data_IF_545932956520
#
_entry.id   IF_545932956520
#
_cell.length_a   1.000
_cell.length_b   1.000
_cell.length_c   1.000
_cell.angle_alpha   90.00
_cell.angle_beta   90.00
_cell.angle_gamma   90.00
#
_symmetry.space_group_name_H-M   'P 1'
#
loop_
_entity.id
_entity.type
_entity.pdbx_description
1 polymer ?
#
# COMPACT_ATOMS: atom_id res chain seq x y z
N UNK A 1 33.97 -15.98 8.76
CA UNK A 1 34.58 -14.63 8.88
C UNK A 1 33.74 -14.25 9.74
N UNK A 2 33.91 -13.74 10.91
CA UNK A 2 33.02 -12.85 11.92
C UNK A 2 33.14 -11.08 11.99
N UNK A 3 32.21 -10.73 10.95
CA UNK A 3 31.87 -9.34 11.30
C UNK A 3 31.56 -8.66 12.52
N UNK A 4 32.18 -8.06 13.49
CA UNK A 4 32.19 -7.31 14.61
C UNK A 4 31.59 -5.80 13.81
N UNK A 5 30.62 -5.47 14.80
CA UNK A 5 29.98 -3.62 14.26
C UNK A 5 30.07 -3.29 15.53
N UNK A 6 31.37 -2.84 16.11
CA UNK A 6 31.16 -2.42 17.68
C UNK A 6 30.22 -1.06 17.37
N UNK A 7 28.87 -0.72 17.83
CA UNK A 7 27.98 0.59 18.10
C UNK A 7 28.82 1.56 19.23
N UNK A 8 29.38 2.82 18.64
CA UNK A 8 29.84 3.24 20.12
C UNK A 8 29.05 4.53 20.52
N UNK A 9 28.36 4.45 21.54
CA UNK A 9 27.88 5.79 22.96
C UNK A 9 28.19 5.45 23.95
N UNK A 10 28.84 6.45 24.68
CA UNK A 10 29.99 6.77 25.63
C UNK A 10 29.15 5.95 27.33
N UNK A 11 27.81 5.21 26.81
CA UNK A 11 27.23 5.30 28.18
C UNK A 11 26.72 3.66 28.62
N UNK A 12 26.74 3.12 26.86
CA UNK A 12 26.25 1.89 26.95
C UNK A 12 26.59 1.00 25.66
N UNK A 13 27.58 0.75 26.37
CA UNK A 13 28.36 -0.57 24.55
C UNK A 13 26.95 -1.72 24.32
N UNK A 14 26.76 -2.26 23.49
CA UNK A 14 26.45 -3.17 23.46
C UNK A 14 26.93 -3.54 21.98
N UNK A 15 27.90 -5.12 22.11
CA UNK A 15 28.52 -5.60 21.39
C UNK A 15 27.60 -6.75 20.50
N UNK A 16 27.70 -6.61 19.37
CA UNK A 16 26.71 -7.32 18.06
C UNK A 16 28.09 -8.41 17.13
N UNK A 17 27.52 -9.75 17.93
CA UNK A 17 28.48 -10.49 17.21
C UNK A 17 27.31 -11.49 15.93
N UNK A 18 27.97 -11.87 14.72
CA UNK A 18 27.17 -12.25 13.72
C UNK A 18 28.04 -13.66 13.45
N UNK A 19 27.23 -14.83 13.42
CA UNK A 19 27.67 -16.13 12.80
C UNK A 19 26.66 -16.25 11.99
N UNK A 20 27.40 -17.01 11.03
CA UNK A 20 26.79 -17.58 9.97
C UNK A 20 27.06 -18.98 9.68
N UNK A 21 26.09 -19.96 9.46
CA UNK A 21 26.43 -20.98 9.31
C UNK A 21 25.95 -21.64 7.78
N UNK A 22 26.51 -22.20 6.98
CA UNK A 22 25.52 -22.96 5.52
C UNK A 22 25.74 -24.69 6.12
N UNK A 23 25.01 -25.14 6.55
CA UNK A 23 25.30 -26.48 6.45
C UNK A 23 24.73 -27.38 5.19
N UNK A 24 24.93 -27.75 3.96
CA UNK A 24 24.81 -28.71 3.16
C UNK A 24 24.15 -30.33 3.52
N UNK A 25 23.21 -30.32 3.60
CA UNK A 25 22.83 -31.80 3.58
C UNK A 25 22.79 -32.55 1.97
N UNK A 26 23.65 -33.23 2.06
CA UNK A 26 24.29 -33.86 0.57
C UNK A 26 23.60 -34.98 0.62
N UNK A 27 22.30 -35.29 -0.29
CA UNK A 27 21.70 -35.90 -1.52
C UNK A 27 20.51 -35.75 -2.41
N UNK A 28 20.89 -35.35 -3.73
CA UNK A 28 19.56 -34.73 -4.68
C UNK A 28 18.73 -33.22 -3.47
N UNK A 29 19.64 -32.56 -4.34
CA UNK A 29 18.97 -30.82 -4.30
C UNK A 29 17.95 -30.02 -3.56
N UNK A 30 18.38 -30.63 -1.93
CA UNK A 30 17.52 -29.98 -0.87
C UNK A 30 18.23 -28.68 -0.17
N UNK A 31 17.80 -28.19 -0.03
CA UNK A 31 17.47 -26.53 0.39
C UNK A 31 18.62 -26.40 1.13
N UNK A 32 19.49 -25.43 1.07
CA UNK A 32 20.57 -24.97 1.44
C UNK A 32 19.88 -23.85 2.54
N UNK A 33 20.07 -23.85 4.28
CA UNK A 33 19.31 -23.30 5.47
C UNK A 33 20.50 -22.51 5.67
N UNK A 34 20.33 -21.30 5.29
CA UNK A 34 21.40 -20.53 6.15
C UNK A 34 20.65 -20.00 7.28
N UNK A 35 21.54 -20.23 8.37
CA UNK A 35 21.28 -19.67 9.66
C UNK A 35 22.24 -18.84 10.02
N UNK A 36 21.74 -17.22 10.41
CA UNK A 36 22.18 -16.36 11.06
C UNK A 36 22.10 -16.15 12.45
N UNK A 37 23.08 -16.31 13.32
CA UNK A 37 22.94 -16.55 14.69
C UNK A 37 23.49 -15.00 14.93
N UNK A 38 22.24 -14.01 16.11
CA UNK A 38 22.99 -12.90 16.32
C UNK A 38 23.20 -13.08 17.98
N UNK A 39 24.07 -12.43 17.99
CA UNK A 39 24.46 -12.62 19.68
C UNK A 39 24.92 -10.94 20.20
N UNK A 40 23.56 -10.43 21.67
CA UNK A 40 24.31 -9.69 21.76
C UNK A 40 24.77 -9.07 22.96
N UNK A 41 25.60 -8.56 23.82
CA UNK A 41 25.99 -8.29 24.57
C UNK A 41 25.88 -6.74 25.34
N UNK A 42 25.78 -6.57 26.72
CA UNK A 42 25.79 -5.48 26.95
C UNK A 42 25.59 -5.29 28.59
N UNK A 43 26.22 -5.05 29.08
CA UNK A 43 26.54 -4.54 30.62
C UNK A 43 25.58 -3.71 31.76
N UNK A 44 25.02 -2.89 30.78
CA UNK A 44 23.55 -2.43 31.12
C UNK A 44 22.30 -3.34 30.89
N UNK A 45 21.75 -3.12 31.40
CA UNK A 45 19.96 -3.76 31.20
C UNK A 45 19.39 -3.02 30.33
N UNK A 46 19.29 -1.80 30.23
CA UNK A 46 18.76 -1.02 29.20
C UNK A 46 19.68 0.01 28.29
N UNK A 47 20.59 -0.64 27.92
CA UNK A 47 21.41 -0.44 26.55
C UNK A 47 20.92 -1.11 25.83
N UNK A 48 20.29 -2.84 25.50
CA UNK A 48 20.02 -3.70 24.73
C UNK A 48 18.16 -3.15 24.50
N UNK A 49 17.64 -2.62 25.40
CA UNK A 49 16.22 -1.96 25.28
C UNK A 49 16.41 -1.03 24.00
N UNK A 50 17.37 0.16 24.29
CA UNK A 50 17.87 1.30 23.33
C UNK A 50 18.45 0.64 21.68
N UNK A 51 19.22 -0.24 22.20
CA UNK A 51 19.75 -0.51 20.52
C UNK A 51 18.65 -1.20 19.85
N UNK A 52 17.59 -2.03 20.39
CA UNK A 52 16.32 -2.72 19.71
C UNK A 52 15.41 -1.55 19.35
N UNK A 53 15.63 -0.43 20.45
CA UNK A 53 14.24 0.52 19.76
C UNK A 53 14.90 0.87 18.59
N UNK A 54 16.19 1.38 18.91
CA UNK A 54 16.81 2.03 17.58
C UNK A 54 16.87 1.63 16.43
N UNK A 55 17.37 0.16 16.64
CA UNK A 55 17.43 -0.51 15.16
C UNK A 55 15.82 -1.12 14.70
N UNK A 56 14.71 -0.91 15.72
CA UNK A 56 13.27 -0.68 15.10
C UNK A 56 12.65 0.81 14.57
N UNK A 57 13.19 1.52 15.33
CA UNK A 57 12.99 2.80 14.67
C UNK A 57 13.72 2.74 13.09
N UNK A 58 14.51 2.49 12.90
CA UNK A 58 15.61 2.43 11.63
C UNK A 58 14.52 1.76 10.78
N UNK A 59 14.28 0.52 10.96
CA UNK A 59 13.50 -0.39 10.34
C UNK A 59 12.43 0.20 9.79
N UNK A 60 11.56 0.46 10.64
CA UNK A 60 10.20 1.12 10.00
C UNK A 60 10.42 2.76 9.32
N UNK A 61 11.46 3.21 9.23
CA UNK A 61 12.03 4.25 8.70
C UNK A 61 12.01 3.84 7.26
N UNK A 62 13.08 2.48 7.46
CA UNK A 62 13.23 1.80 5.92
C UNK A 62 12.21 1.01 5.46
N UNK A 63 11.22 0.55 6.26
CA UNK A 63 9.72 0.18 5.42
C UNK A 63 8.93 1.39 4.81
N UNK A 64 8.90 2.45 5.49
CA UNK A 64 8.42 3.38 4.85
C UNK A 64 8.65 4.25 3.71
N UNK A 65 10.24 3.68 3.42
CA UNK A 65 10.79 4.19 1.77
C UNK A 65 10.74 3.13 0.99
N UNK A 66 10.82 2.04 1.74
CA UNK A 66 10.29 0.61 0.71
C UNK A 66 8.94 0.55 0.11
N UNK A 67 7.91 0.90 0.90
CA UNK A 67 6.70 0.89 0.90
C UNK A 67 6.18 2.12 -0.56
N UNK A 68 6.07 1.93 -2.09
CA UNK A 68 5.44 2.47 -2.70
C UNK A 68 4.20 2.57 -2.32
N UNK A 69 4.07 3.31 -1.65
CA UNK A 69 2.43 4.22 -1.16
C UNK A 69 2.32 5.06 -2.08
N UNK A 70 2.68 5.30 -3.70
CA UNK A 70 1.93 5.66 -4.75
C UNK A 70 1.08 5.73 -4.64
N UNK A 71 -0.09 6.34 -5.49
CA UNK A 71 -1.56 6.08 -5.67
C UNK A 71 -1.37 5.93 -6.90
N UNK A 72 -1.93 4.88 -8.06
CA UNK A 72 -2.48 4.66 -8.91
C UNK A 72 -3.84 4.92 -9.69
N UNK A 73 -3.90 5.23 -10.80
CA UNK A 73 -5.55 5.58 -11.55
C UNK A 73 -5.07 3.94 -12.67
N UNK A 74 -5.80 2.98 -12.47
CA UNK A 74 -6.05 1.91 -13.41
C UNK A 74 -6.93 2.20 -14.03
N UNK A 75 -6.37 1.86 -15.56
CA UNK A 75 -7.87 1.99 -16.62
C UNK A 75 -7.73 1.04 -17.18
N UNK A 76 -9.05 0.23 -17.06
CA UNK A 76 -9.45 -0.91 -17.71
C UNK A 76 -9.36 -0.80 -19.05
N UNK A 77 -8.32 -2.00 -19.42
CA UNK A 77 -8.13 -2.28 -20.84
C UNK A 77 -9.27 -3.21 -21.15
N UNK A 78 -10.09 -2.95 -22.23
CA UNK A 78 -11.32 -4.18 -22.61
C UNK A 78 -10.15 -4.33 -24.03
N UNK A 79 -9.41 -5.59 -24.09
CA UNK A 79 -8.71 -5.94 -25.81
C UNK A 79 -10.15 -7.00 -26.32
N UNK A 80 -9.82 -6.92 -28.21
CA UNK A 80 -10.56 -8.13 -28.45
C UNK A 80 -10.26 -9.42 -28.13
N UNK A 81 -11.21 -10.16 -27.46
CA UNK A 81 -10.58 -11.52 -26.70
C UNK A 81 -9.34 -11.83 -27.15
N UNK A 82 -8.10 -12.67 -26.00
CA UNK A 82 -6.90 -13.33 -26.51
C UNK A 82 -7.68 -14.19 -27.44
N UNK A 83 -7.07 -14.36 -28.70
CA UNK A 83 -7.18 -15.34 -29.30
C UNK A 83 -5.90 -16.14 -29.22
N UNK A 84 -5.76 -17.11 -29.49
CA UNK A 84 -4.84 -18.68 -29.43
C UNK A 84 -3.99 -18.92 -28.43
N UNK A 85 -4.05 -19.03 -27.42
CA UNK A 85 -3.76 -20.96 -27.52
C UNK A 85 -2.61 -21.58 -26.18
N UNK A 86 -3.34 -21.07 -24.92
CA UNK A 86 -3.05 -22.68 -24.01
C UNK A 86 -4.22 -22.49 -23.32
N UNK A 87 -4.64 -24.07 -22.43
CA UNK A 87 -5.60 -24.00 -22.11
C UNK A 87 -4.97 -23.86 -20.36
N UNK A 88 -6.50 -23.34 -19.69
CA UNK A 88 -6.61 -22.84 -18.28
C UNK A 88 -5.57 -21.93 -17.58
N UNK A 89 -6.26 -20.05 -17.88
CA UNK A 89 -6.17 -19.84 -17.03
C UNK A 89 -7.07 -18.26 -17.66
N UNK A 90 -8.12 -18.34 -16.30
CA UNK A 90 -9.68 -17.54 -16.50
C UNK A 90 -8.86 -16.16 -17.56
N UNK A 91 -9.74 -15.42 -18.45
CA UNK A 91 -8.98 -14.49 -19.15
C UNK A 91 -8.98 -13.09 -17.73
N UNK A 92 -7.66 -12.77 -17.86
CA UNK A 92 -7.34 -12.05 -16.69
C UNK A 92 -7.27 -10.33 -16.97
N UNK A 93 -8.21 -9.93 -16.40
CA UNK A 93 -8.34 -7.92 -16.81
C UNK A 93 -7.32 -7.60 -16.96
N UNK A 94 -6.84 -6.69 -17.90
CA UNK A 94 -5.82 -6.06 -17.84
C UNK A 94 -5.94 -4.51 -17.57
N UNK A 95 -4.97 -3.97 -16.52
CA UNK A 95 -4.97 -2.47 -16.35
C UNK A 95 -4.22 -1.53 -16.63
N UNK A 96 -4.28 -0.78 -17.42
CA UNK A 96 -2.82 0.43 -17.31
C UNK A 96 -2.88 1.14 -16.18
N UNK A 97 -1.85 1.11 -15.40
CA UNK A 97 -1.75 2.14 -13.84
C UNK A 97 -0.84 3.55 -14.64
N UNK A 98 -1.72 4.35 -14.15
CA UNK A 98 -0.85 5.66 -14.29
C UNK A 98 -0.23 6.38 -12.92
N UNK A 99 -0.04 6.93 -12.49
CA UNK A 99 0.71 7.29 -10.97
C UNK A 99 0.09 8.45 -10.90
N UNK A 100 -0.95 8.62 -9.94
CA UNK A 100 -1.60 10.20 -9.60
C UNK A 100 -0.47 10.82 -8.91
N UNK A 101 -0.98 12.43 -9.81
CA UNK A 101 0.07 13.40 -8.67
C UNK A 101 -0.46 13.47 -7.31
N UNK A 102 -0.01 14.34 -6.45
CA UNK A 102 -0.01 15.19 -5.07
C UNK A 102 -0.90 15.85 -5.44
N UNK A 103 -0.61 16.71 -6.86
CA UNK A 103 -1.33 18.10 -6.45
C UNK A 103 -2.50 18.55 -6.20
N UNK A 104 -3.77 17.76 -6.33
CA UNK A 104 -4.60 18.26 -6.45
C UNK A 104 -5.46 17.54 -5.08
N UNK A 105 -5.99 18.85 -4.18
CA UNK A 105 -5.83 18.61 -3.13
C UNK A 105 -7.52 19.64 -2.80
N UNK A 106 -8.08 19.48 -1.80
CA UNK A 106 -9.51 20.21 -1.44
C UNK A 106 -9.13 21.69 -1.66
N UNK A 107 -7.73 21.87 -1.20
CA UNK A 107 -6.91 23.60 -1.11
C UNK A 107 -7.34 24.31 -2.93
N UNK A 108 -7.31 23.39 -3.50
CA UNK A 108 -7.54 24.20 -5.10
C UNK A 108 -8.45 24.15 -5.30
N UNK A 109 -9.71 23.36 -4.80
CA UNK A 109 -10.57 23.24 -5.92
C UNK A 109 -11.96 24.15 -4.88
N UNK A 110 -12.92 24.45 -5.87
CA UNK A 110 -13.73 25.27 -5.31
C UNK A 110 -15.41 25.25 -5.61
N UNK A 111 -16.40 24.93 -5.27
CA UNK A 111 -17.56 24.17 -5.32
C UNK A 111 -18.39 24.75 -3.87
N UNK A 112 -19.70 24.63 -4.42
CA UNK A 112 -20.97 25.18 -3.04
C UNK A 112 -20.59 24.07 -1.72
N UNK A 113 -20.95 22.78 -2.24
CA UNK A 113 -21.29 21.44 -1.31
C UNK A 113 -20.00 21.26 -0.84
N UNK A 114 -18.65 21.93 -0.79
CA UNK A 114 -17.26 20.99 -0.20
C UNK A 114 -17.40 20.96 0.97
N UNK A 115 -18.16 21.48 2.02
CA UNK A 115 -18.24 21.33 3.30
C UNK A 115 -18.86 20.26 3.86
N UNK A 116 -19.76 19.69 2.92
CA UNK A 116 -20.89 19.15 3.11
C UNK A 116 -20.49 17.47 2.79
N UNK A 117 -19.73 17.31 1.54
CA UNK A 117 -18.65 16.56 1.08
C UNK A 117 -17.62 15.83 1.80
N UNK A 118 -16.53 17.41 2.65
CA UNK A 118 -15.83 16.38 3.57
C UNK A 118 -16.07 16.13 4.65
N UNK A 119 -17.67 16.39 5.09
CA UNK A 119 -17.94 16.01 6.13
C UNK A 119 -18.51 14.61 5.86
N UNK A 120 -19.47 13.70 5.52
CA UNK A 120 -19.42 12.98 4.37
C UNK A 120 -17.99 12.01 4.21
N UNK A 121 -17.21 12.28 3.54
CA UNK A 121 -15.61 11.94 3.66
C UNK A 121 -15.08 11.25 5.29
N UNK A 122 -15.22 12.36 5.99
CA UNK A 122 -14.72 12.33 7.07
C UNK A 122 -15.64 10.65 8.62
N UNK A 123 -17.09 10.98 8.18
CA UNK A 123 -17.13 10.24 8.79
C UNK A 123 -17.61 8.62 8.07
N UNK A 124 -17.11 8.42 7.10
CA UNK A 124 -17.02 7.35 5.91
C UNK A 124 -15.80 6.79 6.60
N UNK A 125 -14.40 7.69 6.81
CA UNK A 125 -13.07 7.57 7.18
C UNK A 125 -13.38 6.70 8.71
N UNK A 126 -13.78 7.55 9.90
CA UNK A 126 -14.13 7.32 11.07
C UNK A 126 -14.73 6.40 11.11
N UNK A 127 -15.67 5.55 10.69
CA UNK A 127 -16.75 4.85 10.56
C UNK A 127 -17.86 5.30 11.96
N UNK A 128 -18.10 7.14 11.77
CA UNK A 128 -18.97 7.40 12.48
C UNK A 128 -20.71 7.52 12.01
N UNK A 129 -21.75 8.37 12.34
CA UNK A 129 -22.41 8.38 11.92
C UNK A 129 -23.27 7.11 11.56
N UNK A 130 -23.96 7.46 10.96
CA UNK A 130 -24.68 6.09 9.93
C UNK A 130 -23.71 4.56 10.25
N UNK A 131 -22.54 4.60 9.50
CA UNK A 131 -21.29 3.28 9.94
C UNK A 131 -21.40 3.02 10.87
N UNK A 132 -21.47 3.99 12.37
CA UNK A 132 -21.75 3.08 13.33
C UNK A 132 -22.67 1.87 13.68
N UNK A 133 -23.55 1.99 13.04
CA UNK A 133 -24.91 1.39 13.37
C UNK A 133 -24.47 -0.37 12.92
N UNK A 134 -24.29 -1.53 13.82
CA UNK A 134 -24.14 -2.53 14.02
C UNK A 134 -24.91 -3.27 12.75
N UNK A 135 -24.14 -4.19 11.28
CA UNK A 135 -24.70 -4.74 9.99
C UNK A 135 -24.85 -3.04 9.38
N UNK A 136 -24.92 -2.01 9.18
CA UNK A 136 -24.54 -0.87 7.93
C UNK A 136 -23.50 -1.50 7.45
N UNK A 137 -23.79 -1.49 5.72
CA UNK A 137 -22.31 -1.47 4.92
C UNK A 137 -21.67 -0.56 4.76
N UNK A 138 -20.45 -0.59 5.20
CA UNK A 138 -19.45 0.46 4.83
C UNK A 138 -18.78 0.80 3.69
N UNK A 139 -19.94 1.18 2.79
CA UNK A 139 -19.59 1.28 1.32
C UNK A 139 -20.05 3.18 1.20
N UNK A 140 -19.41 3.81 0.32
CA UNK A 140 -20.09 5.53 -0.25
C UNK A 140 -20.02 5.17 -1.35
N UNK A 141 -21.25 5.49 -1.76
CA UNK A 141 -21.92 5.85 -3.34
C UNK A 141 -21.93 7.11 -3.38
N UNK A 142 -21.25 7.89 -4.14
CA UNK A 142 -21.73 9.11 -4.59
C UNK A 142 -21.99 8.99 -6.15
N UNK A 143 -23.04 10.50 -6.66
CA UNK A 143 -23.27 10.78 -8.01
C UNK A 143 -22.47 11.69 -8.12
N UNK A 144 -21.95 12.44 -9.30
CA UNK A 144 -21.26 13.54 -9.76
C UNK A 144 -21.72 13.77 -10.86
N UNK A 145 -22.58 15.45 -10.75
CA UNK A 145 -23.73 15.41 -12.18
C UNK A 145 -23.21 17.33 -12.31
N UNK A 146 -23.44 17.65 -13.64
CA UNK A 146 -23.50 19.04 -13.94
C UNK A 146 -22.66 19.29 -15.48
N UNK A 147 -22.68 20.43 -15.71
CA UNK A 147 -22.02 20.71 -16.72
C UNK A 147 -20.72 19.95 -16.98
N UNK A 148 -20.32 19.94 -18.53
CA UNK A 148 -19.02 19.40 -18.94
C UNK A 148 -18.43 20.72 -18.26
N UNK A 149 -16.72 20.36 -18.26
CA UNK A 149 -15.62 21.11 -17.77
C UNK A 149 -15.55 21.67 -16.39
N UNK A 150 -16.95 21.35 -15.51
CA UNK A 150 -17.03 21.68 -13.63
C UNK A 150 -16.29 20.62 -13.25
N UNK A 151 -15.25 20.46 -13.33
CA UNK A 151 -14.04 19.75 -12.48
C UNK A 151 -14.16 18.27 -11.98
N UNK A 152 -15.41 17.54 -12.05
CA UNK A 152 -16.15 16.61 -11.65
C UNK A 152 -14.34 15.44 -11.40
N UNK A 153 -14.17 15.29 -12.77
CA UNK A 153 -12.57 14.45 -12.31
C UNK A 153 -11.73 14.96 -11.89
N UNK A 154 -11.91 16.14 -11.86
CA UNK A 154 -10.40 16.71 -10.83
C UNK A 154 -11.02 16.39 -8.98
N UNK A 155 -12.40 16.32 -8.87
CA UNK A 155 -12.45 16.18 -7.99
C UNK A 155 -12.56 14.47 -7.42
N UNK A 156 -12.78 13.86 -8.19
CA UNK A 156 -12.72 12.45 -7.96
C UNK A 156 -10.77 12.44 -7.76
N UNK A 157 -9.76 12.55 -8.12
CA UNK A 157 -8.67 13.31 -7.65
C UNK A 157 -8.51 13.78 -6.74
N UNK A 158 -9.04 14.76 -6.46
CA UNK A 158 -8.42 15.35 -4.82
C UNK A 158 -9.13 14.73 -3.92
N UNK A 159 -10.58 13.44 -3.77
CA UNK A 159 -11.30 13.09 -3.27
C UNK A 159 -10.01 11.26 -3.02
N UNK A 160 -9.34 11.04 -4.13
CA UNK A 160 -8.12 9.58 -3.56
C UNK A 160 -7.01 10.32 -3.21
N UNK A 161 -6.61 11.87 -3.26
CA UNK A 161 -5.35 12.14 -2.43
C UNK A 161 -5.79 12.03 -1.07
N UNK A 162 -7.10 13.22 -0.91
CA UNK A 162 -7.61 13.13 0.69
C UNK A 162 -7.99 12.13 1.56
N UNK A 163 -8.27 10.39 0.83
CA UNK A 163 -8.60 9.44 1.40
C UNK A 163 -7.35 8.34 1.35
N UNK A 164 -6.02 9.18 0.64
CA UNK A 164 -4.93 8.06 0.36
C UNK A 164 -5.43 7.02 0.02
N UNK A 165 -6.21 6.62 -1.55
CA UNK A 165 -6.39 5.63 -2.08
C UNK A 165 -6.17 5.77 -3.81
N UNK A 166 -5.83 4.84 -4.33
CA UNK A 166 -6.13 4.43 -5.75
C UNK A 166 -7.01 4.30 -6.09
N UNK A 167 -7.46 5.00 -7.83
CA UNK A 167 -8.52 5.13 -8.61
C UNK A 167 -8.47 3.59 -9.37
N UNK A 168 -9.35 3.47 -9.46
CA UNK A 168 -10.14 2.13 -10.86
C UNK A 168 -11.26 2.81 -11.43
N UNK A 169 -10.67 3.02 -12.98
CA UNK A 169 -11.97 3.83 -13.76
C UNK A 169 -12.33 2.56 -14.88
N UNK A 170 -13.72 2.29 -14.65
CA UNK A 170 -14.16 1.58 -15.33
C UNK A 170 -15.30 1.64 -16.27
N UNK A 171 -15.02 2.09 -17.40
CA UNK A 171 -15.94 2.57 -18.74
C UNK A 171 -17.10 1.62 -18.87
N UNK A 172 -18.10 1.53 -18.49
CA UNK A 172 -19.31 0.90 -18.69
C UNK A 172 -19.44 0.80 -20.17
N UNK A 173 -19.68 1.72 -21.18
CA UNK A 173 -19.85 1.85 -22.56
C UNK A 173 -18.85 0.95 -23.06
N UNK A 174 -17.84 0.47 -22.99
CA UNK A 174 -16.57 -1.01 -23.04
C UNK A 174 -17.17 -2.15 -22.62
N UNK A 175 -18.12 -2.15 -21.45
CA UNK A 175 -18.53 -3.44 -21.27
C UNK A 175 -19.79 -3.87 -21.92
N UNK A 176 -20.11 -4.80 -22.74
CA UNK A 176 -20.91 -5.28 -23.20
C UNK A 176 -21.90 -6.24 -22.47
N UNK A 177 -21.48 -7.11 -22.06
CA UNK A 177 -22.20 -7.95 -20.97
C UNK A 177 -22.09 -7.82 -19.38
N UNK A 178 -22.91 -8.27 -18.81
CA UNK A 178 -22.61 -8.31 -17.14
C UNK A 178 -21.63 -9.68 -16.94
N UNK A 179 -21.77 -10.46 -17.49
CA UNK A 179 -20.39 -11.46 -17.65
C UNK A 179 -19.06 -10.76 -17.63
N UNK A 180 -18.91 -9.87 -18.72
CA UNK A 180 -17.28 -9.21 -18.98
C UNK A 180 -17.43 -7.48 -17.53
N UNK A 181 -18.59 -7.73 -16.75
CA UNK A 181 -18.60 -6.99 -15.57
C UNK A 181 -18.02 -7.96 -14.43
N UNK A 182 -18.33 -9.09 -14.50
CA UNK A 182 -18.08 -10.06 -12.71
C UNK A 182 -17.01 -10.90 -13.42
N UNK A 183 -16.33 -10.84 -14.58
CA UNK A 183 -14.75 -11.93 -15.04
C UNK A 183 -13.63 -11.13 -14.85
#
# INVERSE_FOLDING_TARGET
>A
KGTQVISTGEASTVELRVEESEEDKGQKAEKTVSTMRYRIRSRSAHAIDSFINDAYQWYLGELKQMEDNSRYLYEMQVGPGSKSGDRDEGGRRTYKRYKLSGEKTFGSLFFDEKDTLLKILKDFQNKMGKYKVAGYPHKLGLLLHGPPGTGKTSLIKCMAQHTNRSIVNVPLARISTNQELMD
#
